data_IF_395498510982
#
_entry.id   IF_395498510982
#
_cell.length_a   1.000
_cell.length_b   1.000
_cell.length_c   1.000
_cell.angle_alpha   90.00
_cell.angle_beta   90.00
_cell.angle_gamma   90.00
#
_symmetry.space_group_name_H-M   'P 1'
#
loop_
_entity.id
_entity.type
_entity.pdbx_description
1 polymer ?
#
# COMPACT_ATOMS: atom_id res chain seq x y z
N UNK A 1 -51.36 40.79 17.27
CA UNK A 1 -49.94 41.38 16.60
C UNK A 1 -49.13 40.91 17.82
N UNK A 2 -48.11 40.24 17.63
CA UNK A 2 -47.08 39.22 17.87
C UNK A 2 -47.72 37.87 17.97
N UNK A 3 -47.39 36.97 16.87
CA UNK A 3 -46.07 36.14 17.35
C UNK A 3 -45.74 35.55 15.83
N UNK A 4 -44.91 35.12 15.65
CA UNK A 4 -43.55 33.99 14.69
C UNK A 4 -43.80 32.48 15.10
N UNK A 5 -43.57 31.30 14.71
CA UNK A 5 -42.42 31.18 14.12
C UNK A 5 -42.59 29.77 13.19
N UNK A 6 -41.63 29.53 12.17
CA UNK A 6 -42.18 28.41 11.00
C UNK A 6 -41.92 27.20 11.75
N UNK A 7 -42.27 26.06 10.18
CA UNK A 7 -41.77 24.76 10.41
C UNK A 7 -41.47 24.49 9.17
N UNK A 8 -40.32 24.71 8.63
CA UNK A 8 -39.80 24.10 7.42
C UNK A 8 -39.16 22.01 7.89
N UNK A 9 -39.85 21.50 7.06
CA UNK A 9 -39.47 19.98 6.94
C UNK A 9 -39.21 19.40 5.72
N UNK A 10 -38.01 19.70 5.24
CA UNK A 10 -36.97 19.08 4.21
C UNK A 10 -36.78 18.11 5.28
N UNK A 11 -37.33 16.61 4.70
CA UNK A 11 -37.34 15.00 5.12
C UNK A 11 -37.18 14.15 4.25
N UNK A 12 -36.05 14.13 2.98
CA UNK A 12 -36.01 12.98 1.71
C UNK A 12 -34.62 13.04 1.73
N UNK A 13 -34.39 12.45 2.87
CA UNK A 13 -32.70 11.33 2.80
C UNK A 13 -33.08 9.95 3.26
N UNK A 14 -33.84 9.31 3.01
CA UNK A 14 -34.01 7.59 3.46
C UNK A 14 -32.57 7.43 2.84
N UNK A 15 -31.61 7.35 3.00
CA UNK A 15 -30.52 6.60 2.56
C UNK A 15 -30.43 5.08 2.17
N UNK A 16 -30.76 4.88 1.49
CA UNK A 16 -30.62 3.23 0.78
C UNK A 16 -29.62 2.43 1.53
N UNK A 17 -29.53 2.30 1.80
CA UNK A 17 -28.26 1.12 2.39
C UNK A 17 -28.54 -0.04 1.99
N UNK A 18 -28.39 -0.71 0.86
CA UNK A 18 -28.62 -1.60 0.02
C UNK A 18 -27.53 -3.15 1.05
N UNK A 19 -28.17 -3.78 1.91
CA UNK A 19 -27.20 -5.11 2.67
C UNK A 19 -26.42 -5.54 1.63
N UNK A 20 -25.42 -5.47 1.69
CA UNK A 20 -24.80 -6.40 1.01
C UNK A 20 -24.51 -7.74 1.14
N UNK A 21 -25.74 -9.02 0.69
CA UNK A 21 -25.68 -10.12 0.94
C UNK A 21 -24.33 -10.18 0.31
N UNK A 22 -22.77 -10.69 1.75
CA UNK A 22 -22.07 -11.91 1.15
C UNK A 22 -22.53 -13.07 0.60
N UNK A 23 -22.87 -13.70 -0.34
CA UNK A 23 -23.18 -15.34 -0.59
C UNK A 23 -22.63 -16.48 -0.40
N UNK A 24 -22.24 -16.94 0.65
CA UNK A 24 -21.76 -17.46 1.06
C UNK A 24 -21.12 -18.87 -0.08
N UNK A 25 -19.37 -18.72 -0.66
CA UNK A 25 -18.93 -19.48 -1.97
C UNK A 25 -18.42 -20.66 -1.23
N UNK A 26 -19.34 -21.27 -2.22
CA UNK A 26 -18.85 -23.32 -1.88
C UNK A 26 -17.53 -23.41 -2.63
N UNK A 27 -16.53 -23.94 -1.66
CA UNK A 27 -15.22 -25.23 -2.41
C UNK A 27 -14.42 -23.85 -2.32
N UNK A 28 -13.03 -23.80 -1.09
CA UNK A 28 -12.21 -23.32 -1.24
C UNK A 28 -11.32 -24.48 -2.48
N UNK A 29 -11.11 -24.33 -3.48
CA UNK A 29 -9.97 -24.65 -4.33
C UNK A 29 -8.95 -24.70 -3.85
N UNK A 30 -8.10 -25.93 -3.52
CA UNK A 30 -6.45 -25.85 -3.09
C UNK A 30 -5.75 -25.03 -3.82
N UNK A 31 -5.59 -23.33 -3.32
CA UNK A 31 -5.08 -22.62 -4.26
C UNK A 31 -3.25 -23.01 -4.40
N UNK A 32 -3.02 -23.40 -5.50
CA UNK A 32 -1.44 -23.73 -5.87
C UNK A 32 -0.57 -22.71 -4.92
N UNK A 33 0.23 -22.48 -3.95
CA UNK A 33 1.20 -22.12 -3.66
C UNK A 33 1.76 -21.03 -5.09
N UNK A 34 2.24 -20.10 -5.01
CA UNK A 34 2.64 -19.19 -5.47
C UNK A 34 4.07 -18.99 -6.18
N UNK A 35 4.66 -19.81 -6.97
CA UNK A 35 5.93 -19.68 -7.35
C UNK A 35 6.67 -18.20 -7.25
N UNK A 36 7.87 -18.42 -6.23
CA UNK A 36 9.10 -17.50 -6.20
C UNK A 36 10.33 -17.40 -7.14
N UNK A 37 10.51 -16.40 -8.05
CA UNK A 37 11.53 -15.57 -8.61
C UNK A 37 13.23 -16.15 -7.71
N UNK A 38 14.05 -16.36 -8.86
CA UNK A 38 15.22 -16.24 -8.13
C UNK A 38 15.33 -14.66 -7.07
N UNK A 39 15.26 -13.73 -7.54
CA UNK A 39 15.07 -12.65 -6.95
C UNK A 39 14.64 -12.59 -5.64
N UNK A 40 13.72 -13.79 -5.35
CA UNK A 40 13.19 -14.10 -4.12
C UNK A 40 11.30 -13.34 -3.90
N UNK A 41 11.00 -12.80 -5.37
CA UNK A 41 9.83 -12.26 -5.27
C UNK A 41 8.58 -12.95 -5.62
N UNK A 42 7.75 -12.87 -5.80
CA UNK A 42 6.40 -13.85 -6.31
C UNK A 42 6.14 -13.59 -7.87
N UNK A 43 6.13 -14.91 -8.31
CA UNK A 43 5.85 -14.99 -9.74
C UNK A 43 4.60 -14.09 -9.91
N UNK A 44 4.03 -13.09 -10.13
CA UNK A 44 3.16 -12.69 -10.57
C UNK A 44 2.04 -13.10 -11.76
N UNK A 45 2.49 -13.35 -12.48
CA UNK A 45 2.22 -13.82 -14.35
C UNK A 45 0.80 -14.56 -13.62
N UNK A 46 -0.20 -14.07 -14.45
CA UNK A 46 -1.51 -14.67 -14.73
C UNK A 46 -1.73 -16.08 -15.07
N UNK A 47 -2.67 -16.75 -14.11
CA UNK A 47 -2.37 -18.01 -14.41
C UNK A 47 -3.54 -18.82 -13.85
N UNK A 48 -4.18 -19.85 -14.58
CA UNK A 48 -4.94 -20.72 -14.11
C UNK A 48 -6.56 -20.32 -14.02
N UNK A 49 -7.29 -20.12 -12.80
CA UNK A 49 -8.84 -19.44 -13.00
C UNK A 49 -8.83 -18.03 -12.79
N UNK A 50 -7.51 -17.67 -12.21
CA UNK A 50 -6.83 -16.25 -11.77
C UNK A 50 -6.79 -15.42 -12.86
N UNK A 51 -6.98 -16.14 -14.17
CA UNK A 51 -6.81 -14.92 -15.82
C UNK A 51 -7.64 -14.43 -15.60
N UNK A 52 -9.30 -15.06 -15.36
CA UNK A 52 -10.24 -13.62 -15.63
C UNK A 52 -10.70 -13.00 -14.88
N UNK A 53 -10.32 -13.46 -13.57
CA UNK A 53 -10.62 -12.12 -12.13
C UNK A 53 -9.26 -10.96 -13.00
N UNK A 54 -7.89 -11.65 -13.41
CA UNK A 54 -7.45 -10.38 -13.78
C UNK A 54 -7.70 -9.80 -14.55
N UNK A 55 -8.57 -10.25 -15.76
CA UNK A 55 -8.73 -9.79 -17.38
C UNK A 55 -9.92 -8.51 -16.68
N UNK A 56 -10.92 -9.03 -15.92
CA UNK A 56 -11.81 -8.07 -15.45
C UNK A 56 -11.38 -7.19 -14.80
N UNK A 57 -10.45 -7.36 -13.59
CA UNK A 57 -10.22 -6.50 -13.07
C UNK A 57 -9.69 -5.14 -13.82
N UNK A 58 -8.53 -5.52 -14.86
CA UNK A 58 -8.26 -4.59 -15.92
C UNK A 58 -9.02 -3.78 -16.80
N UNK A 59 -10.15 -4.37 -16.95
CA UNK A 59 -11.35 -3.85 -17.96
C UNK A 59 -11.93 -2.53 -16.64
N UNK A 60 -12.27 -3.40 -15.99
CA UNK A 60 -13.45 -2.55 -14.95
C UNK A 60 -12.86 -1.75 -13.87
N UNK A 61 -11.72 -1.92 -13.09
CA UNK A 61 -11.39 -1.12 -12.43
C UNK A 61 -10.35 0.21 -13.01
N UNK A 62 -10.88 1.11 -12.75
CA UNK A 62 -10.80 3.01 -13.01
C UNK A 62 -9.10 2.81 -12.93
N UNK A 63 -8.61 2.78 -11.98
CA UNK A 63 -7.31 2.80 -11.51
C UNK A 63 -6.47 1.73 -12.06
N UNK A 64 -6.54 0.69 -12.56
CA UNK A 64 -5.68 -0.03 -13.66
C UNK A 64 -6.03 -0.25 -15.16
N UNK A 65 -6.88 0.70 -15.53
CA UNK A 65 -7.23 1.24 -17.11
C UNK A 65 -6.41 2.46 -17.34
N UNK A 66 -5.77 3.13 -16.15
CA UNK A 66 -4.54 3.97 -16.21
C UNK A 66 -3.64 4.07 -17.16
N UNK A 67 -2.79 4.50 -17.82
CA UNK A 67 -1.61 4.29 -18.46
C UNK A 67 -0.43 4.01 -17.45
N UNK A 68 0.40 3.35 -17.38
CA UNK A 68 1.36 3.04 -16.75
C UNK A 68 2.32 4.13 -15.67
N UNK A 69 2.75 5.04 -16.53
CA UNK A 69 2.75 6.22 -15.80
C UNK A 69 2.04 7.08 -15.21
N UNK A 70 0.88 7.06 -14.98
CA UNK A 70 0.15 7.33 -13.99
C UNK A 70 -0.04 6.68 -12.97
N UNK A 71 0.19 5.22 -12.89
CA UNK A 71 -0.30 4.18 -12.15
C UNK A 71 1.00 4.53 -11.50
N UNK A 72 2.25 4.14 -11.90
CA UNK A 72 3.54 4.20 -11.07
C UNK A 72 3.49 6.07 -10.32
N UNK A 73 3.11 7.20 -10.70
CA UNK A 73 2.97 8.31 -10.02
C UNK A 73 1.99 8.09 -9.02
N UNK A 74 0.89 7.73 -9.23
CA UNK A 74 -0.19 7.48 -7.75
C UNK A 74 0.23 6.10 -6.92
N UNK A 75 0.94 5.28 -6.97
CA UNK A 75 1.71 4.27 -6.39
C UNK A 75 3.25 5.25 -5.47
N UNK A 76 3.88 5.95 -6.51
CA UNK A 76 4.79 6.77 -5.91
C UNK A 76 4.19 7.38 -4.79
N UNK A 77 3.25 8.15 -4.94
CA UNK A 77 2.76 8.73 -4.00
C UNK A 77 1.91 7.83 -2.97
N UNK A 78 1.29 6.97 -3.30
CA UNK A 78 0.71 5.77 -2.13
C UNK A 78 2.19 5.20 -1.41
N UNK A 79 3.20 4.91 -1.99
CA UNK A 79 3.67 3.90 -1.33
C UNK A 79 5.10 4.57 -0.77
N UNK A 80 5.57 5.81 -0.50
CA UNK A 80 6.11 6.97 -0.62
C UNK A 80 6.12 7.45 0.49
N UNK A 81 7.03 7.11 1.72
CA UNK A 81 6.85 7.44 3.48
C UNK A 81 8.39 7.84 3.58
N UNK A 82 8.25 9.15 4.38
CA UNK A 82 9.43 9.85 5.04
C UNK A 82 10.78 8.86 5.62
N UNK A 83 9.72 8.35 6.42
CA UNK A 83 10.76 7.33 7.19
C UNK A 83 9.92 5.83 7.41
N UNK A 84 11.31 4.61 7.40
CA UNK A 84 10.58 3.35 7.70
C UNK A 84 11.76 3.22 9.39
N UNK A 85 10.93 2.73 10.25
CA UNK A 85 11.85 2.35 11.48
C UNK A 85 11.47 1.20 11.19
N UNK A 86 13.34 0.39 11.49
CA UNK A 86 13.48 -0.86 10.90
C UNK A 86 13.56 -1.19 13.03
N UNK A 87 12.85 -1.75 13.97
CA UNK A 87 12.68 -2.12 14.97
C UNK A 87 12.49 -3.03 15.52
N UNK A 88 13.41 -3.63 16.69
CA UNK A 88 13.98 -4.91 16.93
C UNK A 88 12.21 -5.76 17.24
N UNK A 89 12.40 -6.82 15.98
CA UNK A 89 11.27 -7.70 15.73
C UNK A 89 9.81 -8.32 15.28
N UNK A 90 9.61 -6.71 14.65
CA UNK A 90 7.92 -6.41 14.26
C UNK A 90 8.06 -5.19 12.80
N UNK A 91 8.36 -5.35 11.93
CA UNK A 91 7.77 -4.46 11.07
C UNK A 91 6.59 -4.95 11.15
N UNK A 92 5.36 -5.37 11.87
CA UNK A 92 3.98 -6.08 11.45
C UNK A 92 2.67 -5.68 11.92
N UNK A 93 3.19 -3.95 11.88
CA UNK A 93 2.17 -2.91 11.96
C UNK A 93 1.68 -1.80 11.23
N UNK A 94 2.82 -0.81 11.02
CA UNK A 94 3.24 0.07 9.97
C UNK A 94 3.15 -0.93 8.64
N UNK A 95 3.99 -1.89 8.46
CA UNK A 95 4.52 -2.19 7.04
C UNK A 95 3.19 -2.93 6.59
N UNK A 96 2.28 -3.80 7.52
CA UNK A 96 1.27 -4.23 6.85
C UNK A 96 -0.12 -3.07 6.37
N UNK A 97 0.03 -2.45 6.75
CA UNK A 97 -0.92 -1.19 5.78
C UNK A 97 -0.30 -0.56 5.02
N UNK A 98 1.52 -0.92 4.77
CA UNK A 98 1.60 -0.09 3.67
C UNK A 98 1.83 -1.13 2.30
N UNK A 99 1.69 -2.07 2.66
CA UNK A 99 2.13 -3.42 1.36
C UNK A 99 0.44 -3.90 1.77
N UNK A 100 -0.29 -3.31 2.34
CA UNK A 100 -1.96 -3.66 1.68
C UNK A 100 -2.30 -3.55 0.70
N UNK A 101 -1.66 -2.33 -0.28
CA UNK A 101 -1.95 -2.01 -1.58
C UNK A 101 -1.15 -3.33 -2.17
N UNK A 102 -0.09 -3.86 -2.11
CA UNK A 102 0.41 -4.93 -2.82
C UNK A 102 0.04 -6.43 -2.06
N UNK A 103 -1.18 -6.71 -1.60
CA UNK A 103 -1.89 -7.74 -1.55
C UNK A 103 -3.35 -7.31 -2.44
N UNK A 104 -4.05 -6.49 -2.33
CA UNK A 104 -5.23 -6.08 -3.30
C UNK A 104 -5.03 -7.03 -4.62
N UNK A 105 -4.09 -6.92 -5.35
CA UNK A 105 -4.02 -8.00 -6.98
C UNK A 105 -2.76 -8.04 -7.33
N UNK A 106 -2.61 -8.88 -8.08
CA UNK A 106 -0.92 -9.35 -8.68
C UNK A 106 -0.61 -8.10 -9.63
N UNK A 107 -0.80 -7.36 -10.35
CA UNK A 107 -0.55 -6.75 -10.91
C UNK A 107 -0.13 -5.05 -9.97
N UNK A 108 -0.52 -4.64 -9.19
CA UNK A 108 -0.38 -3.97 -7.96
C UNK A 108 0.41 -4.25 -7.30
N UNK A 109 1.33 -5.90 -7.16
CA UNK A 109 1.63 -6.40 -6.02
C UNK A 109 3.48 -6.23 -7.48
N UNK A 110 3.00 -6.76 -8.87
CA UNK A 110 4.40 -6.34 -9.91
C UNK A 110 4.88 -4.96 -9.65
N UNK A 111 3.71 -4.02 -10.07
CA UNK A 111 4.14 -2.66 -10.45
C UNK A 111 4.44 -1.80 -9.21
N UNK A 112 4.00 -2.10 -7.85
CA UNK A 112 5.02 -1.24 -6.39
C UNK A 112 5.73 -2.16 -5.65
N UNK A 113 5.86 -3.21 -5.79
CA UNK A 113 6.76 -3.88 -4.90
C UNK A 113 8.42 -3.35 -4.99
N UNK A 114 9.27 -3.15 -6.05
CA UNK A 114 10.25 -2.85 -6.70
C UNK A 114 10.51 -1.47 -5.95
N UNK A 115 9.85 -0.49 -6.32
CA UNK A 115 9.50 0.95 -6.16
C UNK A 115 9.30 0.81 -4.78
N UNK A 116 8.61 0.70 -3.76
CA UNK A 116 8.43 0.27 -2.54
C UNK A 116 10.06 0.45 -1.98
N UNK A 117 11.00 -0.50 -2.63
CA UNK A 117 12.42 -0.49 -1.51
C UNK A 117 13.32 0.00 -2.05
N UNK A 118 12.89 0.90 -3.15
CA UNK A 118 13.76 1.84 -4.42
C UNK A 118 13.60 3.47 -3.73
N UNK A 119 12.59 3.47 -3.40
CA UNK A 119 11.83 5.19 -3.20
C UNK A 119 11.86 5.01 -1.51
N UNK A 120 12.13 4.32 -0.59
CA UNK A 120 11.87 5.15 0.45
C UNK A 120 13.07 5.06 1.54
N UNK A 121 13.46 5.87 2.63
CA UNK A 121 14.47 5.64 3.64
C UNK A 121 13.98 4.70 4.72
N UNK A 122 15.11 4.21 4.76
CA UNK A 122 14.97 2.67 5.87
C UNK A 122 15.93 3.52 7.30
N UNK A 123 15.44 3.19 8.28
CA UNK A 123 16.43 3.77 9.65
C UNK A 123 16.31 2.86 10.45
N UNK A 124 17.08 2.87 10.84
CA UNK A 124 18.15 1.93 12.20
C UNK A 124 18.29 2.19 13.35
N UNK A 125 18.55 1.76 14.50
CA UNK A 125 19.38 2.32 15.77
C UNK A 125 21.05 1.88 15.45
N UNK A 126 20.97 0.93 15.13
CA UNK A 126 22.27 -0.20 15.02
C UNK A 126 22.42 -0.68 13.94
N UNK A 127 23.57 -0.97 13.32
CA UNK A 127 23.64 -1.80 12.26
C UNK A 127 23.57 -3.46 11.86
N UNK A 128 23.67 -3.70 13.53
CA UNK A 128 23.28 -4.88 13.40
C UNK A 128 22.17 -5.36 13.06
N UNK A 129 21.01 -4.40 13.50
CA UNK A 129 19.61 -4.44 13.55
C UNK A 129 19.07 -4.44 11.60
N UNK A 130 20.12 -3.27 10.81
CA UNK A 130 19.72 -3.58 9.44
C UNK A 130 20.10 -4.37 8.79
N UNK A 131 21.52 -5.13 9.46
CA UNK A 131 21.97 -6.63 8.64
C UNK A 131 20.92 -7.43 8.96
N UNK A 132 20.56 -7.58 10.09
CA UNK A 132 19.14 -8.95 10.55
C UNK A 132 18.18 -8.72 9.51
N UNK A 133 17.56 -7.46 9.23
CA UNK A 133 16.72 -6.85 8.96
C UNK A 133 17.05 -7.58 7.01
N UNK A 134 17.96 -7.25 6.63
CA UNK A 134 18.22 -7.34 5.09
C UNK A 134 18.69 -8.32 4.51
N UNK A 135 18.76 -9.84 5.75
CA UNK A 135 19.39 -11.43 5.43
C UNK A 135 17.47 -11.26 5.25
N UNK A 136 16.44 -11.50 5.70
CA UNK A 136 14.89 -11.94 5.55
C UNK A 136 14.41 -10.71 4.30
N UNK A 137 15.55 -10.02 3.97
CA UNK A 137 14.93 -9.46 2.57
C UNK A 137 15.02 -10.04 1.57
N UNK A 138 14.25 -10.39 0.38
CA UNK A 138 14.51 -10.79 -0.81
C UNK A 138 15.90 -10.06 -1.50
N UNK A 139 16.21 -10.86 -2.06
CA UNK A 139 17.61 -10.60 -2.79
C UNK A 139 17.55 -9.52 -3.88
N UNK A 140 16.51 -9.38 -4.41
CA UNK A 140 16.08 -8.57 -5.25
C UNK A 140 15.55 -7.03 -4.48
N UNK A 141 15.15 -7.08 -3.39
CA UNK A 141 14.62 -6.25 -2.47
C UNK A 141 15.86 -5.51 -1.85
N UNK A 142 16.75 -6.14 -1.66
CA UNK A 142 18.21 -5.81 -0.98
C UNK A 142 18.39 -5.02 -2.11
N UNK A 143 18.97 -5.45 -3.17
CA UNK A 143 19.41 -4.31 -4.11
C UNK A 143 18.53 -2.84 -4.71
N UNK A 144 17.46 -3.25 -4.52
CA UNK A 144 16.97 -2.15 -4.52
C UNK A 144 16.71 -0.89 -3.51
N UNK A 145 17.11 -1.60 -2.35
CA UNK A 145 17.33 -0.15 -1.27
C UNK A 145 18.66 0.84 -2.11
N UNK A 146 17.70 2.03 -1.88
CA UNK A 146 19.45 2.77 -2.10
C UNK A 146 19.37 3.77 -0.88
N UNK A 147 19.03 3.92 -0.10
CA UNK A 147 18.94 5.10 0.91
C UNK A 147 18.39 3.81 2.41
N UNK A 148 20.02 4.33 3.33
CA UNK A 148 19.78 3.65 4.48
C UNK A 148 20.55 4.44 5.84
N UNK A 149 19.70 5.02 6.72
CA UNK A 149 19.84 6.30 7.27
C UNK A 149 19.76 5.50 8.89
N UNK A 150 21.14 5.99 9.90
CA UNK A 150 20.82 5.96 11.26
C UNK A 150 20.37 6.76 12.30
N UNK A 151 19.26 6.06 12.68
CA UNK A 151 18.29 7.02 13.58
C UNK A 151 18.71 7.88 14.68
N UNK A 152 18.80 9.16 14.56
CA UNK A 152 19.82 9.84 15.62
C UNK A 152 18.36 10.44 16.59
N UNK A 153 18.16 10.26 18.20
CA UNK A 153 17.38 10.51 18.79
C UNK A 153 17.41 12.40 18.75
N UNK A 154 18.39 13.01 18.41
CA UNK A 154 18.53 14.43 18.08
C UNK A 154 17.64 14.86 17.21
N UNK A 155 17.02 14.42 16.07
CA UNK A 155 16.21 14.79 14.90
C UNK A 155 14.81 14.53 15.99
N UNK A 156 14.99 14.17 16.89
CA UNK A 156 13.32 14.01 17.74
C UNK A 156 12.22 15.19 18.05
N UNK A 157 12.75 16.24 17.43
CA UNK A 157 11.73 17.50 16.80
C UNK A 157 10.89 16.59 16.17
N UNK A 158 10.49 15.16 15.79
CA UNK A 158 9.52 14.63 15.04
C UNK A 158 8.30 15.17 15.46
N UNK A 159 8.01 16.09 14.95
CA UNK A 159 6.27 16.26 14.94
C UNK A 159 5.93 15.12 14.09
N UNK A 160 4.54 14.31 15.18
CA UNK A 160 4.06 13.19 14.61
C UNK A 160 3.81 13.63 13.16
N UNK A 161 3.54 12.79 12.31
CA UNK A 161 3.00 12.94 11.20
C UNK A 161 1.58 13.10 10.98
N UNK A 162 0.76 14.37 11.88
CA UNK A 162 -0.57 14.22 11.96
C UNK A 162 -0.90 14.30 10.49
N UNK A 163 -1.48 13.25 10.39
CA UNK A 163 -2.35 12.90 8.96
C UNK A 163 -2.95 14.13 8.47
N UNK A 164 -2.06 14.53 7.28
CA UNK A 164 -2.69 16.39 7.08
C UNK A 164 -2.14 17.24 6.41
N UNK A 165 -0.58 17.01 7.21
CA UNK A 165 0.48 18.00 6.74
C UNK A 165 2.23 18.07 6.48
N UNK A 166 2.13 17.04 5.37
CA UNK A 166 2.97 16.88 4.74
C UNK A 166 3.00 18.05 3.27
N UNK A 167 3.82 18.63 2.93
CA UNK A 167 3.62 19.68 1.81
C UNK A 167 4.47 18.71 0.48
N UNK A 168 3.69 18.52 -0.29
CA UNK A 168 3.70 17.94 -1.40
C UNK A 168 5.53 17.72 -1.84
N UNK A 169 6.34 16.92 -2.22
CA UNK A 169 7.43 16.85 -2.65
C UNK A 169 7.16 17.34 -4.05
N UNK A 170 7.90 18.97 -4.07
CA UNK A 170 7.92 19.57 -5.76
C UNK A 170 8.30 18.49 -6.59
N UNK A 171 7.92 17.78 -6.91
CA UNK A 171 8.54 17.29 -8.40
C UNK A 171 10.34 17.79 -9.03
N UNK A 172 11.05 17.74 -8.85
CA UNK A 172 12.64 18.55 -9.77
C UNK A 172 12.10 17.54 -11.30
N UNK A 173 11.44 18.50 -12.43
CA UNK A 173 11.69 17.72 -13.55
C UNK A 173 13.15 17.39 -14.01
#
# INVERSE_FOLDING_TARGET
MASEDPNNQDSSAEQCVTKFEVAESESRSESKPLRRLPSGFFDVAPSGEYLSIATKNAAESPLLRLPPEIRNRIFGYAMTYDHFMCARQTMTGKLDRLLSLQRVCRQTYAETTLSFFQNNTFYFFEKQEFVSCAKQLPTGARKAIKSVEKFTPVQANFKPCVAGSTPFPSFRD
#
